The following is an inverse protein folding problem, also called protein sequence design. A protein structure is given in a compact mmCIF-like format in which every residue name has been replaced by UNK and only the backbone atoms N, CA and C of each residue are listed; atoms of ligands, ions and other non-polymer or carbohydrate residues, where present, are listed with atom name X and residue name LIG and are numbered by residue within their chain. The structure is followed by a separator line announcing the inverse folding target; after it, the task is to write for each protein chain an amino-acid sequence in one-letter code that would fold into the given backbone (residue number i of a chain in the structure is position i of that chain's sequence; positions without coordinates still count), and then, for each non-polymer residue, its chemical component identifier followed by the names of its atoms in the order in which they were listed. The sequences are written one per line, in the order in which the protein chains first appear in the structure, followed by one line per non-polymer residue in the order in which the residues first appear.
data_IF_455577697896
#
_entry.id   IF_455577697896
#
_cell.length_a   1.000
_cell.length_b   1.000
_cell.length_c   1.000
_cell.angle_alpha   90.00
_cell.angle_beta   90.00
_cell.angle_gamma   90.00
#
_symmetry.space_group_name_H-M   'P 1'
#
loop_
_entity.id
_entity.type
_entity.pdbx_description
1 polymer ?
#
# COMPACT_ATOMS: atom_id res chain seq x y z
N UNK A 1 -8.45 27.90 17.98
CA UNK A 1 -8.70 27.33 17.08
C UNK A 1 -8.31 26.34 17.18
N UNK A 2 -9.33 24.73 16.92
CA UNK A 2 -8.94 23.52 16.54
C UNK A 2 -9.19 23.19 15.44
N UNK A 3 -8.47 22.60 14.99
CA UNK A 3 -8.71 21.61 13.70
C UNK A 3 -8.22 20.19 13.74
N UNK A 4 -8.96 19.55 12.96
CA UNK A 4 -8.81 18.09 12.38
C UNK A 4 -9.33 17.93 10.89
N UNK A 5 -8.43 16.96 10.65
CA UNK A 5 -8.45 16.00 9.20
C UNK A 5 -9.70 15.23 9.52
N UNK A 6 -10.98 15.46 8.92
CA UNK A 6 -12.13 14.39 9.01
C UNK A 6 -11.93 13.34 7.92
N UNK A 7 -11.85 13.38 6.82
CA UNK A 7 -11.42 12.82 5.59
C UNK A 7 -10.48 13.08 4.48
N UNK A 8 -9.59 12.16 3.65
CA UNK A 8 -9.17 12.46 2.51
C UNK A 8 -9.37 11.45 1.60
N UNK A 9 -9.69 12.16 0.80
CA UNK A 9 -10.48 11.09 -0.40
C UNK A 9 -9.46 11.33 -2.06
N UNK A 10 -10.07 10.55 -2.89
CA UNK A 10 -9.75 11.23 -4.36
C UNK A 10 -10.26 12.20 -5.29
N UNK A 11 -9.70 13.23 -5.53
CA UNK A 11 -10.53 14.32 -6.78
C UNK A 11 -10.54 13.86 -8.05
N UNK A 12 -11.44 13.23 -8.36
CA UNK A 12 -11.92 12.87 -9.59
C UNK A 12 -12.19 14.21 -10.39
N UNK A 13 -12.29 14.87 -10.18
CA UNK A 13 -12.69 16.01 -10.98
C UNK A 13 -11.13 16.74 -11.80
N UNK A 14 -9.98 16.28 -11.39
CA UNK A 14 -8.89 16.77 -11.76
C UNK A 14 -8.30 15.59 -12.99
N UNK A 15 -7.74 16.08 -13.78
CA UNK A 15 -6.61 14.91 -14.89
C UNK A 15 -5.15 14.65 -14.54
N UNK A 16 -4.62 14.89 -13.56
CA UNK A 16 -4.09 14.97 -12.43
C UNK A 16 -4.25 14.09 -10.99
N UNK A 17 -3.66 13.53 -10.73
CA UNK A 17 -3.83 12.18 -9.73
C UNK A 17 -3.70 13.22 -8.65
N UNK A 18 -5.01 14.00 -7.71
CA UNK A 18 -5.23 14.24 -6.88
C UNK A 18 -5.76 13.78 -5.17
N UNK A 19 -5.93 14.26 -4.62
CA UNK A 19 -6.49 14.51 -3.50
C UNK A 19 -7.09 15.82 -2.88
N UNK A 20 -8.27 14.95 -2.09
CA UNK A 20 -9.03 16.64 -1.91
C UNK A 20 -9.28 16.02 0.14
N UNK A 21 -8.66 17.02 1.05
CA UNK A 21 -8.20 17.04 2.24
C UNK A 21 -9.98 18.02 2.42
N UNK A 22 -10.57 17.05 3.87
CA UNK A 22 -11.71 17.77 4.69
C UNK A 22 -11.33 17.87 5.75
N UNK A 23 -11.51 19.41 5.90
CA UNK A 23 -11.06 20.16 7.11
C UNK A 23 -12.14 20.48 8.31
N UNK A 24 -11.95 20.17 9.36
CA UNK A 24 -12.89 20.88 10.47
C UNK A 24 -12.28 21.80 11.10
N UNK A 25 -12.65 23.06 11.26
CA UNK A 25 -12.02 23.88 12.20
C UNK A 25 -12.88 24.71 13.18
N UNK A 26 -12.60 24.14 14.19
CA UNK A 26 -13.53 25.07 15.62
C UNK A 26 -13.26 26.67 15.33
N UNK A 27 -13.76 27.21 15.14
CA UNK A 27 -14.14 29.04 15.52
C UNK A 27 -15.15 29.39 16.30
N UNK A 28 -15.37 30.58 16.93
CA UNK A 28 -15.79 31.24 17.46
C UNK A 28 -16.12 32.32 16.69
N UNK A 29 -17.61 32.13 16.20
CA UNK A 29 -18.22 32.33 15.29
C UNK A 29 -19.04 33.80 15.86
N UNK A 30 -19.04 34.72 14.42
CA UNK A 30 -18.53 36.60 14.45
C UNK A 30 -17.48 37.29 15.55
N UNK A 31 -16.42 36.31 16.16
CA UNK A 31 -15.67 36.89 16.50
C UNK A 31 -14.15 36.01 15.94
N UNK A 32 -14.23 35.30 15.15
CA UNK A 32 -13.48 34.81 14.65
C UNK A 32 -13.91 34.61 13.03
N UNK A 33 -13.18 34.63 12.11
CA UNK A 33 -13.29 34.20 10.48
C UNK A 33 -11.87 33.59 9.68
N UNK A 34 -11.75 32.55 9.44
CA UNK A 34 -11.00 32.07 8.84
C UNK A 34 -11.09 32.78 7.12
N UNK A 35 -10.42 33.13 6.93
CA UNK A 35 -10.62 34.15 6.05
C UNK A 35 -9.61 33.19 4.67
N UNK A 36 -8.50 32.18 4.60
CA UNK A 36 -7.98 31.41 4.00
C UNK A 36 -7.22 30.10 4.43
N UNK A 37 -7.29 29.16 4.23
CA UNK A 37 -6.41 27.64 4.26
C UNK A 37 -6.00 27.34 3.30
N UNK A 38 -4.40 27.00 3.85
CA UNK A 38 -3.37 26.87 3.02
C UNK A 38 -2.11 25.66 3.69
N UNK A 39 -1.56 24.78 3.05
CA UNK A 39 -0.62 24.25 3.61
C UNK A 39 0.45 23.10 2.80
N UNK A 40 1.17 22.34 3.65
CA UNK A 40 1.82 21.14 2.79
C UNK A 40 1.02 19.62 3.42
N UNK A 41 1.66 19.13 2.64
CA UNK A 41 1.25 17.46 2.89
C UNK A 41 2.13 16.87 3.21
N UNK A 42 2.20 16.30 4.04
CA UNK A 42 3.51 15.63 3.95
C UNK A 42 3.17 13.75 4.35
N UNK A 43 4.39 13.04 4.27
CA UNK A 43 4.27 11.65 4.48
C UNK A 43 4.76 11.28 5.99
N UNK A 44 4.79 10.01 6.09
CA UNK A 44 5.11 9.42 7.83
C UNK A 44 6.67 10.03 8.08
N UNK A 45 7.76 9.87 6.76
CA UNK A 45 8.68 10.06 7.02
C UNK A 45 9.43 12.22 7.31
N UNK A 46 8.19 12.63 7.09
CA UNK A 46 8.58 14.06 7.20
C UNK A 46 8.51 14.50 5.50
N UNK A 47 8.68 14.17 4.73
CA UNK A 47 8.77 14.64 3.59
C UNK A 47 7.28 15.10 2.69
N UNK A 48 7.48 16.27 2.09
CA UNK A 48 6.39 17.14 1.50
C UNK A 48 5.90 16.47 0.30
N UNK A 49 4.79 15.77 0.45
CA UNK A 49 3.79 14.79 -1.20
C UNK A 49 3.61 15.66 -1.72
N UNK A 50 2.84 16.90 -1.50
CA UNK A 50 2.12 17.73 -2.15
C UNK A 50 1.58 19.34 -1.51
N UNK A 51 1.28 20.38 -1.74
CA UNK A 51 0.93 21.87 -1.42
C UNK A 51 -0.80 21.71 -1.23
N UNK A 52 -1.01 21.98 -0.12
CA UNK A 52 -2.66 22.31 0.09
C UNK A 52 -3.07 23.24 -0.31
N UNK A 53 -4.03 23.45 -1.27
CA UNK A 53 -5.14 24.65 -1.43
C UNK A 53 -6.19 24.69 -1.32
N UNK A 54 -7.10 25.91 -1.20
CA UNK A 54 -8.55 25.61 -1.05
C UNK A 54 -8.77 25.83 -2.39
N UNK A 55 -9.22 24.85 -3.10
CA UNK A 55 -10.34 24.95 -3.82
C UNK A 55 -11.98 25.44 -3.93
N UNK A 56 -12.52 25.34 -3.21
CA UNK A 56 -14.02 25.41 -2.95
C UNK A 56 -14.41 25.97 -1.71
N UNK A 57 -14.94 27.48 -1.49
CA UNK A 57 -15.58 27.70 -0.43
C UNK A 57 -17.01 26.84 -0.66
N UNK A 58 -16.95 25.61 0.10
CA UNK A 58 -18.43 25.08 0.03
C UNK A 58 -19.54 25.41 0.31
N UNK A 59 -19.83 26.48 1.31
CA UNK A 59 -20.73 27.32 1.65
C UNK A 59 -20.79 28.88 1.10
N UNK A 60 -21.63 28.92 0.78
CA UNK A 60 -23.00 30.21 0.69
C UNK A 60 -23.16 30.89 1.80
N UNK A 61 -22.34 30.04 2.64
CA UNK A 61 -22.86 30.71 4.06
C UNK A 61 -22.04 32.38 4.31
N UNK A 62 -22.85 33.07 4.76
CA UNK A 62 -22.08 34.28 4.77
C UNK A 62 -21.63 34.44 6.56
N UNK A 63 -20.25 34.31 6.42
CA UNK A 63 -19.42 34.46 7.41
C UNK A 63 -18.99 35.93 7.78
N UNK A 64 -19.09 36.26 8.84
CA UNK A 64 -18.98 37.80 9.03
C UNK A 64 -18.64 37.95 10.62
N UNK A 65 -17.77 39.27 10.76
CA UNK A 65 -17.51 39.45 12.37
C UNK A 65 -18.81 40.26 12.25
N UNK A 66 -19.39 40.45 13.99
CA UNK A 66 -20.33 41.69 14.54
C UNK A 66 -19.29 42.36 15.35
N UNK A 67 -19.83 43.75 14.95
CA UNK A 67 -19.60 44.44 16.34
C UNK A 67 -19.99 44.16 17.55
N UNK A 68 -19.78 43.68 18.53
CA UNK A 68 -20.48 43.23 19.84
C UNK A 68 -20.41 44.45 20.68
N UNK A 69 -21.93 44.89 21.36
CA UNK A 69 -21.04 45.32 22.88
C UNK A 69 -20.49 44.91 23.67
N UNK A 70 -20.04 45.23 24.60
CA UNK A 70 -18.87 44.81 25.72
C UNK A 70 -19.70 43.63 26.63
N UNK A 71 -21.35 43.24 27.06
CA UNK A 71 -21.85 42.59 28.08
C UNK A 71 -22.34 41.18 27.01
N UNK A 72 -22.29 41.47 25.59
CA UNK A 72 -22.79 40.74 24.63
C UNK A 72 -21.24 40.08 24.26
N UNK A 73 -20.24 40.56 24.35
CA UNK A 73 -19.02 39.95 24.03
C UNK A 73 -18.96 38.95 25.04
N UNK A 74 -19.04 39.12 26.39
CA UNK A 74 -18.49 38.57 27.59
C UNK A 74 -19.29 37.38 27.48
N UNK A 75 -20.70 37.49 27.22
CA UNK A 75 -21.51 36.12 27.14
C UNK A 75 -21.11 35.38 25.95
N UNK A 76 -20.50 35.62 24.39
CA UNK A 76 -20.08 35.53 23.79
C UNK A 76 -18.75 34.34 24.07
N UNK A 77 -17.84 34.85 24.79
CA UNK A 77 -16.65 34.36 25.40
C UNK A 77 -16.83 33.05 26.78
N UNK A 78 -17.85 33.58 27.72
CA UNK A 78 -17.95 32.73 28.51
C UNK A 78 -18.84 31.16 28.31
N UNK A 79 -19.82 31.67 26.74
CA UNK A 79 -20.45 30.34 26.64
C UNK A 79 -19.60 29.89 24.98
N UNK A 80 -19.36 28.67 25.37
CA UNK A 80 -18.43 28.05 24.23
C UNK A 80 -19.22 28.07 22.81
N UNK A 81 -19.68 28.92 21.99
CA UNK A 81 -20.05 29.17 21.06
C UNK A 81 -18.68 29.02 19.66
N UNK A 82 -18.53 27.90 19.76
CA UNK A 82 -17.50 27.25 18.87
C UNK A 82 -18.43 26.55 18.39
N UNK A 83 -18.26 27.07 16.71
CA UNK A 83 -18.88 26.23 15.59
C UNK A 83 -17.86 25.25 14.80
N UNK A 84 -18.26 24.35 13.72
CA UNK A 84 -17.34 23.53 12.96
C UNK A 84 -17.44 24.63 11.59
N UNK A 85 -16.23 25.25 11.13
CA UNK A 85 -15.92 25.72 9.97
C UNK A 85 -15.57 24.19 8.93
N UNK A 86 -16.26 24.14 7.45
CA UNK A 86 -15.81 23.16 7.07
C UNK A 86 -14.87 23.44 5.84
N UNK A 87 -13.73 23.25 5.69
CA UNK A 87 -12.60 23.76 4.49
C UNK A 87 -12.26 22.40 3.46
N UNK A 88 -12.55 22.64 2.18
CA UNK A 88 -12.06 21.36 1.55
C UNK A 88 -10.75 22.05 0.57
N UNK A 89 -9.46 21.40 0.88
CA UNK A 89 -8.49 21.79 0.27
C UNK A 89 -8.19 20.50 -0.36
N UNK A 90 -8.03 20.98 -1.69
CA UNK A 90 -7.11 19.82 -2.81
C UNK A 90 -5.68 20.04 -2.79
N UNK A 91 -5.11 18.85 -3.43
CA UNK A 91 -3.83 18.73 -3.73
C UNK A 91 -3.70 17.58 -4.96
N UNK A 92 -2.45 18.21 -6.04
CA UNK A 92 -2.11 16.78 -6.74
C UNK A 92 -1.06 16.51 -6.25
N UNK A 93 -0.71 15.53 -6.17
CA UNK A 93 0.22 14.30 -6.30
C UNK A 93 1.08 14.36 -7.66
N UNK A 94 2.53 14.55 -7.47
CA UNK A 94 3.46 13.92 -8.94
C UNK A 94 3.53 12.11 -8.61
N UNK A 95 3.76 11.67 -10.05
CA UNK A 95 4.28 10.60 -9.53
C UNK A 95 5.67 10.02 -8.51
N UNK A 96 6.26 11.09 -8.36
CA UNK A 96 7.55 10.55 -7.49
C UNK A 96 6.83 10.35 -5.71
N UNK A 97 5.68 11.85 -5.66
CA UNK A 97 5.27 11.55 -4.44
C UNK A 97 4.16 10.14 -4.67
N UNK A 98 3.91 9.64 -5.47
CA UNK A 98 2.97 8.48 -5.31
C UNK A 98 3.50 6.93 -4.49
N UNK A 99 4.90 7.34 -6.12
CA UNK A 99 5.74 6.24 -5.73
C UNK A 99 6.01 5.98 -4.31
N UNK A 100 6.63 6.87 -3.80
CA UNK A 100 7.05 7.40 -2.30
C UNK A 100 6.25 7.10 -1.34
N UNK A 101 5.06 7.12 -1.78
CA UNK A 101 3.90 6.81 -0.47
C UNK A 101 3.48 4.97 -0.46
N UNK A 102 3.89 4.65 -1.60
CA UNK A 102 3.48 3.16 -1.66
C UNK A 102 4.80 2.62 -1.12
N UNK A 103 5.67 3.02 -1.48
CA UNK A 103 7.66 2.59 -1.12
C UNK A 103 7.02 2.76 0.15
N UNK A 104 6.45 3.48 1.11
CA UNK A 104 6.75 3.76 2.59
C UNK A 104 5.32 2.78 3.05
N UNK A 105 4.50 2.45 2.79
CA UNK A 105 3.32 1.25 2.76
C UNK A 105 3.68 0.57 2.64
N UNK A 106 4.46 0.01 2.07
CA UNK A 106 5.31 -1.39 1.82
C UNK A 106 5.91 -2.03 2.95
N UNK A 107 6.73 -1.01 3.85
CA UNK A 107 7.81 -1.13 4.82
C UNK A 107 6.71 -1.13 6.20
N UNK A 108 5.60 -0.77 6.16
CA UNK A 108 4.69 -1.07 7.26
C UNK A 108 4.14 -2.61 7.50
N UNK A 109 4.36 -3.12 8.44
CA UNK A 109 3.51 -4.34 8.83
C UNK A 109 1.70 -4.26 8.44
N UNK A 110 1.24 -3.14 8.94
CA UNK A 110 -0.22 -2.86 8.48
C UNK A 110 -0.55 -2.36 7.28
N UNK A 111 0.39 -1.79 6.67
CA UNK A 111 0.19 -1.51 5.24
C UNK A 111 -0.59 -0.33 4.77
N UNK A 112 -0.49 0.45 5.88
CA UNK A 112 -1.27 1.94 6.12
C UNK A 112 -0.81 3.13 5.42
N UNK A 113 -1.33 4.10 5.08
CA UNK A 113 -0.74 5.42 4.83
C UNK A 113 -0.71 6.75 5.95
N UNK A 114 -0.09 6.86 6.35
CA UNK A 114 0.01 7.97 7.35
C UNK A 114 0.63 9.42 6.40
N UNK A 115 -0.36 10.16 6.59
CA UNK A 115 -0.36 11.33 6.26
C UNK A 115 -0.13 12.63 7.21
N UNK A 116 0.49 13.61 7.20
CA UNK A 116 0.35 14.79 7.90
C UNK A 116 0.01 16.23 7.34
N UNK A 117 -0.79 16.81 7.45
CA UNK A 117 -1.14 18.17 6.88
C UNK A 117 -0.56 19.19 8.08
N UNK A 118 0.67 19.95 7.22
CA UNK A 118 0.96 21.26 8.21
C UNK A 118 0.25 22.77 7.63
N UNK A 119 -0.31 23.11 7.97
CA UNK A 119 -1.58 24.39 7.94
C UNK A 119 -0.68 25.43 7.91
N UNK A 120 -1.10 27.02 7.11
CA UNK A 120 -1.20 28.10 7.31
C UNK A 120 -2.56 28.65 7.29
N UNK A 121 -2.73 29.17 8.43
CA UNK A 121 -4.61 29.68 8.38
C UNK A 121 -4.35 31.54 8.49
N UNK A 122 -5.43 31.79 7.76
CA UNK A 122 -5.17 33.06 7.81
C UNK A 122 -6.59 33.58 8.66
N UNK A 123 -6.63 34.08 9.44
CA UNK A 123 -7.79 34.31 10.40
C UNK A 123 -8.00 35.81 10.34
N UNK A 124 -9.26 36.14 10.59
CA UNK A 124 -9.76 37.75 10.97
C UNK A 124 -10.22 37.75 12.10
N UNK A 125 -10.10 38.32 13.31
CA UNK A 125 -10.57 38.63 14.90
C UNK A 125 -10.64 39.76 15.33
N UNK A 126 -11.60 39.73 16.32
CA UNK A 126 -12.03 40.78 17.13
C UNK A 126 -11.43 40.83 18.33
N UNK A 127 -10.61 41.58 18.96
CA UNK A 127 -9.68 41.85 20.66
C UNK A 127 -9.91 40.14 21.34
N UNK A 128 -9.99 40.57 22.11
CA UNK A 128 -10.85 39.82 22.87
C UNK A 128 -11.22 40.61 24.78
N UNK A 129 -10.13 40.98 25.23
CA UNK A 129 -10.69 42.08 26.49
C UNK A 129 -10.40 43.15 25.97
N UNK A 130 -10.61 44.43 26.53
CA UNK A 130 -10.35 45.91 26.45
C UNK A 130 -9.64 45.55 27.94
N UNK A 131 -8.17 45.19 27.85
CA UNK A 131 -6.96 45.28 28.79
C UNK A 131 -6.81 46.47 29.36
N UNK A 132 -7.72 46.07 31.05
CA UNK A 132 -7.59 47.13 31.61
C UNK A 132 -6.70 47.85 32.44
N UNK A 133 -5.38 47.17 32.13
CA UNK A 133 -4.18 47.63 32.84
C UNK A 133 -3.18 47.37 31.34
N UNK A 134 -3.34 48.43 30.13
CA UNK A 134 -2.92 48.63 29.01
C UNK A 134 -2.44 50.13 29.77
N UNK A 135 -1.41 50.84 29.32
CA UNK A 135 -1.08 52.22 29.39
C UNK A 135 -1.81 52.73 28.13
N UNK A 136 -2.63 53.75 28.15
CA UNK A 136 -3.27 55.24 27.38
C UNK A 136 -2.49 55.03 26.31
N UNK A 137 -1.41 55.36 25.88
CA UNK A 137 -0.74 54.56 24.54
C UNK A 137 -0.64 54.07 23.36
N UNK A 138 -1.24 52.83 24.07
CA UNK A 138 -1.41 51.19 23.24
C UNK A 138 -2.54 51.81 22.19
N UNK A 139 -2.66 51.70 21.06
CA UNK A 139 -3.36 51.18 19.83
C UNK A 139 -3.61 49.83 20.08
N UNK A 140 -5.04 49.84 20.62
CA UNK A 140 -5.71 48.45 20.53
C UNK A 140 -6.24 48.30 19.07
N UNK A 141 -5.78 46.94 17.91
CA UNK A 141 -6.25 47.23 16.73
C UNK A 141 -7.84 46.74 16.47
N UNK A 142 -8.70 47.59 16.15
CA UNK A 142 -10.13 47.02 16.06
C UNK A 142 -10.28 45.91 15.15
N UNK A 143 -9.60 45.23 14.17
CA UNK A 143 -9.46 43.83 14.15
C UNK A 143 -7.96 43.74 13.81
N UNK A 144 -7.73 42.46 14.19
CA UNK A 144 -6.73 41.95 13.73
C UNK A 144 -6.52 40.93 12.79
N UNK A 145 -5.27 41.26 11.88
CA UNK A 145 -5.45 39.71 10.77
C UNK A 145 -4.01 38.90 11.33
N UNK A 146 -4.27 37.82 11.43
CA UNK A 146 -2.95 36.53 11.94
C UNK A 146 -3.18 35.63 11.15
N UNK A 147 -1.94 35.04 10.78
CA UNK A 147 -1.61 33.54 10.98
C UNK A 147 -1.50 32.59 11.34
N UNK A 148 -2.38 31.61 11.91
CA UNK A 148 -2.24 30.40 12.66
C UNK A 148 -1.70 29.42 12.16
N UNK A 149 -0.85 28.51 12.69
CA UNK A 149 -0.10 27.12 12.25
C UNK A 149 -1.06 26.43 12.73
N UNK A 150 -1.36 25.34 12.68
CA UNK A 150 -1.65 24.14 12.98
C UNK A 150 -0.91 23.05 12.23
N UNK A 151 -1.10 21.50 12.60
CA UNK A 151 -1.09 20.41 12.50
C UNK A 151 -1.74 18.94 12.77
N UNK A 152 -2.06 18.73 12.09
CA UNK A 152 -3.41 17.22 11.93
C UNK A 152 -2.58 15.70 11.05
N UNK A 153 -2.82 14.92 11.74
CA UNK A 153 -2.94 13.41 11.13
C UNK A 153 -3.70 12.68 10.68
N UNK A 154 -3.42 12.21 9.63
CA UNK A 154 -4.66 11.27 9.47
C UNK A 154 -4.17 10.07 8.64
N UNK A 155 -4.34 8.93 8.80
CA UNK A 155 -3.85 7.41 8.52
C UNK A 155 -4.91 6.90 7.34
N UNK A 156 -4.82 6.44 6.44
CA UNK A 156 -5.60 5.75 4.98
C UNK A 156 -5.13 4.49 5.45
N UNK A 157 -6.55 3.44 5.95
CA UNK A 157 -6.23 2.03 6.24
C UNK A 157 -6.01 1.53 5.17
N UNK A 158 -5.27 0.20 5.02
CA UNK A 158 -4.54 -0.44 3.99
C UNK A 158 -5.79 -0.81 2.65
N UNK A 159 -6.97 -1.20 3.28
CA UNK A 159 -8.22 -1.73 2.47
C UNK A 159 -8.88 -0.49 2.08
N UNK A 160 -8.63 0.72 2.45
CA UNK A 160 -9.45 1.89 1.62
C UNK A 160 -8.26 2.08 0.95
N UNK A 161 -7.06 2.33 0.92
CA UNK A 161 -6.18 2.29 -0.05
C UNK A 161 -5.86 1.71 -1.35
N UNK A 162 -5.94 0.51 -0.87
CA UNK A 162 -6.21 -0.61 -1.87
C UNK A 162 -7.58 -0.49 -2.86
N UNK A 163 -8.76 0.02 -2.43
CA UNK A 163 -10.11 0.00 -2.67
C UNK A 163 -10.62 1.34 -3.34
N UNK A 164 -9.77 2.25 -2.90
CA UNK A 164 -10.77 3.68 -3.06
C UNK A 164 -9.14 4.31 -3.63
N UNK A 165 -7.85 4.48 -3.62
CA UNK A 165 -6.73 5.15 -4.06
C UNK A 165 -5.68 4.57 -5.21
N UNK A 166 -5.71 3.52 -5.00
CA UNK A 166 -4.43 2.62 -5.66
C UNK A 166 -4.90 2.66 -7.07
N UNK A 167 -5.92 2.48 -7.42
CA UNK A 167 -6.33 2.41 -9.34
C UNK A 167 -6.40 3.85 -9.45
N UNK A 168 -6.91 4.93 -8.53
CA UNK A 168 -7.22 6.42 -8.91
C UNK A 168 -5.88 6.97 -9.26
N UNK A 169 -4.70 6.61 -8.25
CA UNK A 169 -3.28 6.69 -8.66
C UNK A 169 -2.59 6.32 -9.30
N UNK A 170 -2.84 5.62 -10.14
CA UNK A 170 -2.19 4.79 -11.35
C UNK A 170 -0.99 3.65 -10.44
N UNK A 171 -1.33 3.20 -9.28
CA UNK A 171 -0.57 2.61 -8.40
C UNK A 171 -1.22 1.10 -8.89
N UNK A 172 -0.71 0.88 -10.19
CA UNK A 172 -1.19 -0.33 -11.32
C UNK A 172 -2.22 -1.43 -10.41
N UNK A 173 -3.17 -1.39 -11.66
CA UNK A 173 -4.03 -3.20 -11.61
C UNK A 173 -3.35 -4.26 -10.80
N UNK A 174 -3.51 -4.26 -9.39
CA UNK A 174 -3.52 -5.38 -8.62
C UNK A 174 -4.16 -6.67 -8.79
N UNK A 175 -3.85 -7.87 -9.08
CA UNK A 175 -4.60 -9.03 -9.23
C UNK A 175 -4.53 -9.49 -7.52
N UNK A 176 -5.18 -9.57 -6.93
CA UNK A 176 -4.70 -10.02 -5.12
C UNK A 176 -5.08 -11.91 -5.72
N UNK A 177 -3.33 -12.99 -5.74
CA UNK A 177 -3.73 -13.36 -5.75
C UNK A 177 -3.42 -14.76 -4.05
N UNK A 178 -4.62 -14.75 -3.49
CA UNK A 178 -4.99 -15.75 -2.39
C UNK A 178 -4.13 -17.34 -2.46
N UNK A 179 -3.17 -17.65 -2.19
CA UNK A 179 -2.66 -19.02 -2.08
C UNK A 179 -2.73 -19.51 -0.80
N UNK A 180 -3.85 -20.51 -0.54
CA UNK A 180 -3.05 -21.41 0.53
C UNK A 180 -1.37 -21.80 0.75
N UNK A 181 -0.96 -21.27 1.65
CA UNK A 181 0.41 -21.84 2.04
C UNK A 181 0.15 -23.55 2.31
N UNK A 182 1.51 -24.52 1.53
CA UNK A 182 1.26 -25.44 2.09
C UNK A 182 1.30 -25.99 2.87
N UNK A 183 0.70 -26.44 3.75
CA UNK A 183 0.91 -26.99 5.30
C UNK A 183 1.27 -28.75 4.73
N UNK A 184 1.86 -29.14 5.78
CA UNK A 184 2.43 -30.53 5.98
C UNK A 184 1.35 -31.16 7.14
N UNK A 185 0.42 -31.47 5.86
CA UNK A 185 -0.76 -32.39 6.23
C UNK A 185 -0.55 -33.75 6.12
N UNK A 186 -1.81 -34.64 6.13
CA UNK A 186 -1.73 -36.10 6.56
C UNK A 186 -1.08 -36.46 4.30
N UNK A 187 0.18 -37.15 4.78
CA UNK A 187 0.74 -37.20 2.97
C UNK A 187 1.32 -38.36 2.99
N UNK A 188 1.18 -39.51 2.81
CA UNK A 188 1.45 -40.81 2.76
C UNK A 188 2.90 -41.29 3.08
N UNK A 189 3.34 -41.40 4.14
CA UNK A 189 4.27 -41.93 4.69
C UNK A 189 5.49 -41.64 3.67
N UNK A 190 5.48 -42.47 2.24
CA UNK A 190 6.49 -42.88 1.30
C UNK A 190 6.90 -41.73 0.30
N UNK A 191 5.67 -40.57 0.49
CA UNK A 191 5.72 -39.17 -0.23
C UNK A 191 6.41 -37.94 0.28
N UNK A 192 6.58 -38.29 2.09
CA UNK A 192 6.91 -37.59 2.60
C UNK A 192 8.44 -36.27 2.34
N UNK A 193 8.95 -37.24 2.46
CA UNK A 193 10.47 -36.82 2.41
C UNK A 193 10.66 -35.93 0.64
N UNK A 194 9.65 -36.53 -0.15
CA UNK A 194 10.09 -35.66 -1.51
C UNK A 194 9.27 -34.42 -1.25
N UNK A 195 8.36 -34.65 -0.47
CA UNK A 195 7.13 -33.51 -0.30
C UNK A 195 7.85 -31.87 0.85
N UNK A 196 8.24 -32.80 1.52
CA UNK A 196 8.81 -32.10 2.60
C UNK A 196 10.42 -31.06 1.63
N UNK A 197 11.04 -31.51 0.97
CA UNK A 197 11.62 -31.07 0.50
C UNK A 197 11.17 -29.86 -0.85
N UNK A 198 10.57 -30.26 -1.79
CA UNK A 198 10.05 -29.23 -2.28
C UNK A 198 9.29 -28.25 -1.84
N UNK A 199 8.75 -28.75 -0.36
CA UNK A 199 7.74 -27.55 0.00
C UNK A 199 8.85 -26.56 0.77
N UNK A 200 10.36 -26.99 1.36
CA UNK A 200 11.09 -26.46 1.98
C UNK A 200 11.81 -24.91 0.88
N UNK A 201 11.94 -25.58 -0.31
CA UNK A 201 12.35 -24.66 -1.67
C UNK A 201 10.93 -23.25 -1.90
N UNK A 202 9.86 -24.04 -1.72
CA UNK A 202 8.85 -23.12 -1.77
C UNK A 202 8.96 -21.94 -0.56
N UNK A 203 9.72 -22.62 0.74
CA UNK A 203 9.84 -21.48 1.44
C UNK A 203 11.08 -20.47 1.07
N UNK A 204 12.28 -21.05 0.66
CA UNK A 204 13.22 -20.62 0.68
C UNK A 204 13.02 -19.30 -0.34
N UNK A 205 12.44 -19.62 -1.34
CA UNK A 205 11.95 -18.65 -2.72
C UNK A 205 11.36 -17.61 -1.82
N UNK A 206 10.22 -17.84 -0.93
CA UNK A 206 9.65 -17.04 -0.42
C UNK A 206 10.39 -15.89 0.52
N UNK A 207 11.37 -16.29 0.96
CA UNK A 207 12.44 -15.57 2.14
C UNK A 207 13.13 -14.96 1.04
N UNK A 208 13.55 -15.24 -0.11
CA UNK A 208 14.17 -14.56 -1.09
C UNK A 208 13.21 -13.38 -1.61
N UNK A 209 12.23 -13.25 -2.27
CA UNK A 209 11.00 -12.54 -2.43
C UNK A 209 11.28 -11.54 -1.17
N UNK A 210 10.95 -11.66 -0.15
CA UNK A 210 10.55 -10.99 0.79
C UNK A 210 12.03 -9.92 1.05
N UNK A 211 13.37 -10.17 1.30
CA UNK A 211 14.28 -10.06 1.02
C UNK A 211 14.85 -9.00 -0.35
N UNK A 212 13.82 -8.87 -0.91
CA UNK A 212 14.04 -8.37 -3.07
C UNK A 212 15.34 -9.33 -3.64
N UNK A 213 15.71 -10.60 -3.15
CA UNK A 213 16.90 -11.34 -3.82
C UNK A 213 16.07 -11.97 -4.92
N UNK A 214 15.93 -11.11 -6.44
CA UNK A 214 15.14 -11.88 -7.42
C UNK A 214 16.23 -13.11 -8.06
N UNK A 215 17.05 -12.79 -7.97
CA UNK A 215 18.10 -13.91 -8.20
C UNK A 215 18.43 -15.36 -7.58
N UNK A 216 18.35 -14.93 -6.44
CA UNK A 216 18.09 -16.35 -5.20
C UNK A 216 16.80 -16.71 -5.42
N UNK A 217 15.70 -16.01 -5.36
CA UNK A 217 14.43 -16.64 -5.72
C UNK A 217 14.32 -17.65 -7.28
N UNK A 218 15.11 -17.04 -7.92
CA UNK A 218 14.85 -18.11 -9.33
C UNK A 218 16.17 -19.09 -8.97
N UNK A 219 17.19 -18.94 -8.41
CA UNK A 219 18.14 -20.31 -7.61
C UNK A 219 17.01 -21.30 -6.96
N UNK A 220 16.39 -21.08 -6.35
CA UNK A 220 15.61 -22.08 -5.49
C UNK A 220 14.22 -22.05 -6.38
N UNK A 221 13.38 -21.89 -6.78
CA UNK A 221 12.90 -22.27 -8.27
C UNK A 221 13.31 -23.30 -9.44
N UNK A 222 14.56 -23.51 -9.78
CA UNK A 222 15.23 -24.04 -10.04
C UNK A 222 15.16 -25.36 -9.18
N UNK A 223 15.80 -25.59 -8.17
CA UNK A 223 15.88 -26.39 -7.56
C UNK A 223 14.66 -27.09 -7.07
N UNK A 224 13.52 -25.92 -6.76
CA UNK A 224 11.61 -27.03 -6.69
C UNK A 224 11.45 -28.19 -7.94
N UNK A 225 11.58 -27.11 -8.56
CA UNK A 225 11.56 -28.01 -10.52
C UNK A 225 12.36 -29.38 -10.58
N UNK A 226 13.95 -29.05 -10.16
CA UNK A 226 14.49 -30.21 -10.00
C UNK A 226 13.81 -31.41 -9.18
N UNK A 227 13.29 -31.12 -8.27
CA UNK A 227 12.95 -32.09 -7.12
C UNK A 227 11.56 -32.66 -7.67
N UNK A 228 10.72 -31.76 -8.68
CA UNK A 228 9.56 -32.23 -9.01
C UNK A 228 9.75 -33.08 -10.95
N UNK A 229 11.39 -33.20 -11.24
CA UNK A 229 11.73 -33.84 -12.27
C UNK A 229 12.33 -35.22 -11.38
N UNK A 230 11.28 -36.01 -12.04
CA UNK A 230 11.40 -36.79 -11.75
C UNK A 230 12.77 -37.53 -12.82
N UNK A 231 13.47 -37.25 -12.56
CA UNK A 231 14.52 -37.95 -13.81
C UNK A 231 14.81 -39.48 -14.34
N UNK A 232 13.98 -39.91 -15.40
CA UNK A 232 14.28 -41.50 -15.52
C UNK A 232 15.78 -41.88 -15.62
N UNK A 233 17.06 -41.21 -15.58
CA UNK A 233 18.02 -41.81 -15.62
C UNK A 233 18.37 -42.25 -13.75
N UNK A 234 17.37 -42.06 -13.18
CA UNK A 234 17.47 -42.12 -11.54
C UNK A 234 16.83 -43.49 -11.40
N UNK A 235 17.03 -44.80 -11.04
CA UNK A 235 16.27 -45.76 -10.61
C UNK A 235 14.88 -45.54 -9.82
N UNK A 236 14.91 -45.20 -8.73
CA UNK A 236 13.57 -44.04 -7.57
C UNK A 236 12.77 -43.23 -8.30
N UNK A 237 13.17 -42.28 -9.74
CA UNK A 237 12.52 -41.60 -9.73
C UNK A 237 11.82 -41.78 -10.78
N UNK A 238 11.85 -42.87 -11.77
CA UNK A 238 10.77 -43.30 -12.48
C UNK A 238 9.63 -43.96 -11.56
N UNK A 239 10.11 -44.90 -10.77
CA UNK A 239 8.89 -45.55 -9.93
C UNK A 239 7.87 -44.66 -9.33
N UNK A 240 8.26 -43.27 -8.86
CA UNK A 240 7.65 -42.10 -8.53
C UNK A 240 7.03 -41.33 -9.60
N UNK A 241 7.14 -41.21 -10.36
CA UNK A 241 6.21 -40.59 -11.72
C UNK A 241 5.10 -41.79 -12.37
N UNK A 242 5.63 -43.19 -12.00
CA UNK A 242 4.63 -44.10 -12.49
C UNK A 242 3.29 -44.02 -11.42
N UNK A 243 4.04 -44.13 -10.35
CA UNK A 243 2.88 -44.11 -8.71
C UNK A 243 2.34 -42.36 -8.71
N UNK A 244 2.95 -41.47 -9.14
CA UNK A 244 2.05 -40.06 -9.18
C UNK A 244 0.89 -40.43 -10.17
N UNK A 245 1.51 -41.01 -11.56
CA UNK A 245 0.66 -41.25 -13.12
C UNK A 245 -0.80 -41.65 -12.45
N UNK A 246 -0.55 -43.37 -11.44
CA UNK A 246 -1.76 -43.86 -11.23
C UNK A 246 -2.13 -42.77 -10.48
N UNK A 247 -2.49 -41.91 -9.79
CA UNK A 247 -3.08 -41.32 -8.58
C UNK A 247 -3.48 -40.39 -9.48
N UNK A 248 -3.03 -39.88 -10.92
CA UNK A 248 -3.75 -38.68 -11.41
C UNK A 248 -5.01 -39.60 -12.59
N UNK A 249 -4.91 -40.88 -12.67
CA UNK A 249 -5.43 -41.37 -12.77
C UNK A 249 -6.82 -42.10 -12.38
N UNK A 250 -6.47 -42.33 -10.82
CA UNK A 250 -7.70 -42.52 -10.27
C UNK A 250 -8.78 -41.10 -10.21
N UNK A 251 -8.06 -40.29 -10.27
CA UNK A 251 -9.36 -38.71 -10.52
C UNK A 251 -9.10 -38.35 -11.75
N UNK A 252 -9.40 -39.39 -12.80
CA UNK A 252 -9.70 -39.62 -14.16
C UNK A 252 -9.47 -38.59 -15.10
N UNK A 253 -7.45 -37.92 -14.43
CA UNK A 253 -7.23 -37.29 -15.55
C UNK A 253 -6.54 -38.25 -16.90
N UNK A 254 -6.53 -37.73 -18.03
CA UNK A 254 -6.08 -38.34 -19.26
C UNK A 254 -4.23 -39.00 -19.21
N UNK A 255 -4.28 -39.64 -19.85
CA UNK A 255 -2.76 -40.11 -19.96
C UNK A 255 -2.43 -38.58 -20.77
N UNK A 256 -2.15 -38.26 -21.70
CA UNK A 256 -1.56 -37.27 -22.34
C UNK A 256 -1.94 -35.98 -21.53
N UNK A 257 -2.87 -35.44 -20.74
CA UNK A 257 -3.22 -34.41 -20.04
C UNK A 257 -1.71 -34.32 -18.57
N UNK A 258 -1.65 -35.72 -18.19
CA UNK A 258 -0.25 -35.83 -17.40
C UNK A 258 0.85 -36.03 -18.13
N UNK A 259 0.97 -36.24 -18.87
CA UNK A 259 2.25 -35.93 -20.06
C UNK A 259 2.51 -34.54 -20.15
N UNK A 260 1.52 -33.76 -20.44
CA UNK A 260 1.43 -32.54 -21.05
C UNK A 260 1.91 -31.63 -20.06
N UNK A 261 1.19 -31.98 -18.86
CA UNK A 261 1.69 -31.11 -17.04
C UNK A 261 3.12 -31.78 -17.02
N UNK A 262 3.91 -32.83 -17.12
CA UNK A 262 5.04 -33.37 -16.54
C UNK A 262 6.30 -32.77 -17.88
N UNK A 263 5.91 -32.78 -18.96
CA UNK A 263 6.58 -31.87 -20.23
C UNK A 263 6.98 -30.28 -19.45
N UNK A 264 5.51 -29.60 -18.67
CA UNK A 264 5.57 -28.25 -18.61
C UNK A 264 6.59 -28.13 -17.43
N UNK A 265 6.21 -28.62 -16.61
CA UNK A 265 7.49 -28.96 -15.26
C UNK A 265 8.87 -29.26 -15.60
N UNK A 266 9.39 -29.79 -17.19
CA UNK A 266 10.45 -30.10 -17.27
C UNK A 266 10.86 -28.69 -18.07
N UNK A 267 9.91 -28.21 -18.88
CA UNK A 267 10.57 -26.84 -19.27
C UNK A 267 10.65 -25.54 -18.57
N UNK A 268 9.83 -25.70 -17.61
CA UNK A 268 10.02 -24.66 -16.58
C UNK A 268 11.59 -24.80 -15.60
N UNK A 269 11.92 -26.14 -15.40
CA UNK A 269 13.52 -26.52 -14.88
C UNK A 269 14.26 -25.88 -15.69
N UNK A 270 14.14 -26.26 -16.92
CA UNK A 270 15.05 -25.78 -18.46
C UNK A 270 15.20 -23.93 -18.33
N UNK A 271 13.43 -23.39 -17.95
CA UNK A 271 13.66 -21.86 -18.23
C UNK A 271 14.14 -21.62 -16.97
N UNK A 272 14.10 -21.81 -15.67
CA UNK A 272 15.14 -21.46 -14.31
C UNK A 272 16.61 -21.68 -14.52
N UNK A 273 16.94 -22.78 -14.92
CA UNK A 273 18.27 -23.22 -15.22
C UNK A 273 19.33 -22.00 -16.02
N UNK A 274 18.61 -21.14 -16.58
CA UNK A 274 19.24 -20.15 -17.67
C UNK A 274 19.70 -18.96 -16.48
N UNK A 275 19.38 -19.16 -15.34
CA UNK A 275 19.59 -17.93 -14.79
C UNK A 275 20.40 -18.07 -13.27
N UNK A 276 21.23 -19.63 -13.50
CA UNK A 276 22.01 -19.61 -13.26
C UNK A 276 23.22 -20.07 -13.79
N UNK A 277 22.95 -20.83 -15.05
CA UNK A 277 24.18 -21.42 -15.25
C UNK A 277 24.78 -20.69 -16.65
N UNK A 278 25.92 -20.26 -16.66
CA UNK A 278 26.74 -19.42 -17.41
C UNK A 278 26.98 -20.15 -19.11
N UNK A 279 26.68 -21.38 -19.36
CA UNK A 279 27.45 -22.20 -19.77
C UNK A 279 26.08 -22.96 -20.86
N UNK A 280 25.93 -23.12 -21.89
CA UNK A 280 24.99 -23.83 -22.71
C UNK A 280 25.69 -25.91 -22.22
N UNK A 281 24.84 -26.88 -22.58
CA UNK A 281 25.00 -28.27 -22.65
C UNK A 281 26.60 -28.60 -23.74
N UNK A 282 26.73 -27.10 -24.61
CA UNK A 282 27.88 -27.34 -25.25
C UNK A 282 29.34 -26.82 -25.08
N UNK A 283 29.43 -26.30 -24.04
CA UNK A 283 30.54 -25.61 -23.32
C UNK A 283 30.36 -24.06 -23.86
N UNK A 284 29.68 -24.00 -24.47
CA UNK A 284 29.68 -22.17 -25.00
C UNK A 284 28.97 -21.48 -24.12
N UNK A 285 29.40 -19.91 -23.52
CA UNK A 285 29.48 -19.45 -22.32
C UNK A 285 27.67 -18.44 -23.18
N UNK A 286 27.04 -18.57 -22.46
CA UNK A 286 26.05 -17.67 -22.76
C UNK A 286 25.74 -16.40 -21.17
N UNK A 287 25.36 -15.44 -21.87
CA UNK A 287 24.57 -14.35 -20.46
C UNK A 287 24.03 -14.55 -19.57
N UNK A 288 23.73 -15.21 -18.41
CA UNK A 288 23.03 -15.07 -17.56
C UNK A 288 21.87 -13.89 -17.36
N UNK A 289 20.52 -14.04 -17.48
CA UNK A 289 20.05 -12.88 -17.74
C UNK A 289 19.82 -12.40 -16.26
N UNK A 290 19.63 -11.09 -15.98
CA UNK A 290 19.52 -10.86 -14.36
C UNK A 290 17.98 -10.92 -14.20
N UNK A 291 17.72 -11.85 -12.77
CA UNK A 291 15.76 -12.20 -12.75
C UNK A 291 15.44 -10.72 -12.29
N UNK A 292 14.36 -10.38 -12.68
CA UNK A 292 13.39 -9.05 -12.30
C UNK A 292 12.55 -9.39 -11.27
N UNK A 293 11.77 -8.89 -10.12
CA UNK A 293 10.76 -8.93 -10.10
C UNK A 293 9.59 -10.15 -10.04
N UNK A 294 9.30 -9.79 -11.28
CA UNK A 294 7.91 -10.19 -12.04
C UNK A 294 8.29 -11.67 -12.55
N UNK A 295 9.51 -11.96 -13.00
CA UNK A 295 10.10 -13.43 -13.52
C UNK A 295 10.33 -14.26 -11.77
N UNK A 296 10.20 -13.51 -10.70
CA UNK A 296 10.51 -14.37 -9.20
C UNK A 296 9.01 -14.74 -9.36
N UNK A 297 8.32 -13.84 -9.00
CA UNK A 297 6.58 -13.73 -8.46
C UNK A 297 6.02 -15.06 -9.45
N UNK A 298 6.49 -14.72 -10.35
CA UNK A 298 5.66 -16.14 -11.91
C UNK A 298 6.60 -16.98 -11.73
N UNK A 299 7.62 -17.53 -11.16
CA UNK A 299 8.26 -19.13 -10.78
C UNK A 299 7.28 -19.46 -9.54
N UNK A 300 7.07 -18.12 -8.40
CA UNK A 300 6.82 -19.13 -6.91
C UNK A 300 5.16 -19.16 -7.13
N UNK A 301 4.47 -18.38 -7.91
CA UNK A 301 3.28 -18.75 -7.90
C UNK A 301 3.03 -20.16 -8.43
N UNK A 302 3.19 -20.51 -9.32
CA UNK A 302 3.65 -21.64 -10.28
C UNK A 302 3.74 -22.93 -9.45
N UNK A 303 4.90 -22.55 -8.41
CA UNK A 303 5.64 -23.50 -7.90
C UNK A 303 4.45 -23.94 -6.33
N UNK A 304 3.71 -23.06 -5.99
CA UNK A 304 2.86 -23.08 -4.82
C UNK A 304 1.95 -23.84 -5.83
N UNK A 305 0.93 -23.25 -6.29
CA UNK A 305 -0.08 -23.97 -7.10
C UNK A 305 0.49 -25.75 -7.81
N UNK A 306 1.66 -25.76 -8.14
CA UNK A 306 1.47 -27.51 -8.63
C UNK A 306 1.73 -27.95 -7.32
N UNK A 307 2.52 -27.31 -6.20
CA UNK A 307 2.68 -28.16 -5.13
C UNK A 307 1.47 -28.39 -4.18
N UNK A 308 0.36 -27.91 -4.49
CA UNK A 308 -0.73 -27.86 -4.26
C UNK A 308 -1.75 -29.32 -4.60
N UNK A 309 -1.37 -29.32 -6.17
CA UNK A 309 -2.03 -29.88 -6.95
C UNK A 309 -0.95 -31.19 -6.41
N UNK A 310 -0.33 -31.43 -6.73
CA UNK A 310 0.33 -32.84 -6.33
C UNK A 310 -0.26 -32.96 -4.76
N UNK A 311 -0.14 -32.17 -4.01
CA UNK A 311 -0.42 -32.73 -2.31
C UNK A 311 -2.05 -33.03 -2.34
N UNK A 312 -2.42 -32.97 -3.30
CA UNK A 312 -4.13 -33.14 -3.18
C UNK A 312 -4.27 -34.55 -3.24
N UNK A 313 -3.54 -34.79 -4.35
CA UNK A 313 -3.12 -36.15 -4.94
C UNK A 313 -2.67 -37.00 -4.04
N UNK A 314 -1.67 -36.58 -3.24
CA UNK A 314 -1.27 -37.34 -2.04
C UNK A 314 -1.67 -37.66 -0.95
N UNK A 315 -2.90 -36.80 -0.83
CA UNK A 315 -3.93 -36.99 0.64
C UNK A 315 -4.80 -38.44 0.49
N UNK A 316 -4.04 -39.38 1.57
CA UNK A 316 -4.72 -40.53 1.40
C UNK A 316 -6.52 -39.83 1.98
#
# INVERSE_FOLDING_TARGET
MNIEIVSITIDDQQLVPALRVLLICKCYMNLEVPLSMSGKLLAEDGKVIAILMENDIVRESTMGLKILDQPTREKYFNKNFVQPYEAWLGCSLSAKAINHLENLRQKRTEKSVQLMARLNIKVLDMPTVPQEDLPVQTMIPTLSFQAKKAECHYTIQQTDWINHFSNRLGIGDFFLLEMEAPITGAIAQEWRAFFDRSLQRVHDMREAIQHQDWQKAMFYARMFYENLKFNEQRAGSKTLKDQLRLLFAQEQHGEEGFEALFKGISNFFNYTSKFIHDKDRAGGLNPVPIAAKEDAYFVYTLAIGLLQIIRKKLRS
#
